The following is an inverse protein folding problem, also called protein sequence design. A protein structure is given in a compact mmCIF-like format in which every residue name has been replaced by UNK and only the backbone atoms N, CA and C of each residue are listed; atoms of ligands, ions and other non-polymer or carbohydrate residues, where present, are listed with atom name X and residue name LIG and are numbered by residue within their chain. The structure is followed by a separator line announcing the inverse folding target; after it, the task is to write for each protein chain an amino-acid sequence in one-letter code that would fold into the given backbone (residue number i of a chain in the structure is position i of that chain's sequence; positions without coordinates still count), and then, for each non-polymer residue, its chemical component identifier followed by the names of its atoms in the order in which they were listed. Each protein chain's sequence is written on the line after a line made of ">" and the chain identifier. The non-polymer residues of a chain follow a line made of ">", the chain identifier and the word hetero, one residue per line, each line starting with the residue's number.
data_IF_426205563520
#
_entry.id   IF_426205563520
#
_cell.length_a   1.000
_cell.length_b   1.000
_cell.length_c   1.000
_cell.angle_alpha   90.00
_cell.angle_beta   90.00
_cell.angle_gamma   90.00
#
_symmetry.space_group_name_H-M   'P 1'
#
loop_
_entity.id
_entity.type
_entity.pdbx_description
1 polymer ?
#
# COMPACT_ATOMS: atom_id res chain seq x y z
N UNK A 1 13.76 17.54 -12.45
CA UNK A 1 14.99 17.39 -12.96
C UNK A 1 16.43 16.85 -12.25
N UNK A 2 17.17 16.46 -13.12
CA UNK A 2 18.64 15.45 -12.09
C UNK A 2 18.14 13.88 -11.61
N UNK A 3 17.06 13.60 -11.84
CA UNK A 3 16.98 13.09 -11.02
C UNK A 3 17.26 11.51 -11.98
N UNK A 4 17.62 9.84 -11.85
CA UNK A 4 17.75 8.98 -12.84
C UNK A 4 16.63 8.81 -13.25
N UNK A 5 16.90 7.87 -14.54
CA UNK A 5 15.70 7.32 -15.58
C UNK A 5 15.10 6.15 -15.05
N UNK A 6 13.78 6.08 -14.93
CA UNK A 6 13.25 4.77 -14.20
C UNK A 6 12.60 5.34 -12.89
N UNK A 7 12.82 6.00 -12.37
CA UNK A 7 11.84 6.37 -10.89
C UNK A 7 10.73 6.59 -10.82
N UNK A 8 9.83 6.26 -10.19
CA UNK A 8 8.60 6.45 -10.13
C UNK A 8 8.33 7.60 -8.99
N UNK A 9 7.49 8.17 -9.51
CA UNK A 9 7.14 9.00 -8.86
C UNK A 9 5.61 9.61 -8.64
N UNK A 10 5.20 10.14 -7.18
CA UNK A 10 3.75 10.68 -7.09
C UNK A 10 3.70 11.01 -5.90
N UNK A 11 2.64 11.42 -5.46
CA UNK A 11 2.02 11.98 -3.87
C UNK A 11 2.30 10.68 -2.75
N UNK A 12 3.46 11.45 -1.67
CA UNK A 12 3.34 10.34 -0.86
C UNK A 12 2.62 10.70 0.46
N UNK A 13 1.56 9.99 1.69
CA UNK A 13 1.19 9.96 2.50
C UNK A 13 1.74 10.51 3.52
N UNK A 14 1.07 11.58 4.11
CA UNK A 14 1.64 12.51 4.84
C UNK A 14 1.65 11.78 6.05
N UNK A 15 3.14 12.07 7.14
CA UNK A 15 3.41 11.25 8.03
C UNK A 15 3.90 12.33 9.25
N UNK A 16 3.84 12.14 10.30
CA UNK A 16 4.36 11.97 11.52
C UNK A 16 5.95 12.26 11.40
N UNK A 17 6.62 13.25 12.24
CA UNK A 17 7.84 12.67 12.85
C UNK A 17 8.22 11.15 13.29
N UNK A 18 7.61 10.75 13.52
CA UNK A 18 7.51 9.32 14.02
C UNK A 18 7.16 8.27 13.37
N UNK A 19 6.86 8.95 11.74
CA UNK A 19 6.45 7.91 10.56
C UNK A 19 5.35 7.56 10.57
N UNK A 20 4.03 8.12 11.66
CA UNK A 20 2.88 7.26 11.52
C UNK A 20 1.85 8.07 10.25
N UNK A 21 0.57 7.58 9.62
CA UNK A 21 0.62 8.37 8.72
C UNK A 21 -0.74 9.23 9.71
N UNK A 22 -0.92 10.40 8.43
CA UNK A 22 -1.90 11.15 9.31
C UNK A 22 -3.52 10.79 8.52
N UNK A 23 -4.31 11.00 9.19
CA UNK A 23 -5.93 10.46 9.15
C UNK A 23 -6.49 11.75 8.91
N UNK A 24 -7.91 12.58 8.15
CA UNK A 24 -8.47 13.78 8.32
C UNK A 24 -9.83 13.08 8.11
N UNK A 25 -10.81 13.13 8.72
CA UNK A 25 -12.51 12.43 8.27
C UNK A 25 -11.79 10.35 8.29
N UNK A 26 -11.20 10.33 8.84
CA UNK A 26 -10.55 8.66 8.52
C UNK A 26 -9.99 8.59 7.18
N UNK A 27 -9.80 9.06 6.60
CA UNK A 27 -8.74 8.98 5.34
C UNK A 27 -7.52 9.57 5.55
N UNK A 28 -6.72 8.69 4.70
CA UNK A 28 -5.29 9.21 4.53
C UNK A 28 -5.17 10.37 4.07
N UNK A 29 -4.41 11.58 4.80
CA UNK A 29 -4.25 13.01 4.30
C UNK A 29 -2.43 12.78 3.15
N UNK A 30 -2.56 13.54 1.97
CA UNK A 30 -1.54 13.32 0.95
C UNK A 30 -0.70 14.99 0.81
N UNK A 31 1.01 14.53 0.65
CA UNK A 31 1.49 15.93 0.51
C UNK A 31 1.19 16.27 -1.05
N UNK A 32 1.34 17.90 -1.09
CA UNK A 32 0.85 18.54 -2.28
C UNK A 32 2.23 18.02 -3.62
N UNK A 33 3.39 18.06 -2.75
CA UNK A 33 4.23 17.50 -3.76
C UNK A 33 4.82 16.20 -4.48
N UNK A 34 4.80 16.18 -5.44
CA UNK A 34 5.35 15.02 -6.02
C UNK A 34 6.93 14.59 -5.33
N UNK A 35 6.92 13.50 -5.24
CA UNK A 35 8.32 12.93 -4.69
C UNK A 35 8.59 11.49 -5.56
N UNK A 36 9.80 11.59 -5.34
CA UNK A 36 10.28 10.30 -5.60
C UNK A 36 9.81 8.82 -4.99
N UNK A 37 9.07 8.00 -5.13
CA UNK A 37 8.32 6.85 -4.33
C UNK A 37 9.23 5.67 -4.24
N UNK A 38 9.95 5.34 -5.23
CA UNK A 38 10.88 4.15 -5.73
C UNK A 38 11.51 3.94 -6.87
N UNK A 39 12.16 3.30 -7.25
CA UNK A 39 13.30 3.39 -8.53
C UNK A 39 13.10 2.11 -9.41
N UNK A 40 12.92 1.79 -10.68
CA UNK A 40 12.61 0.87 -11.27
C UNK A 40 14.04 0.06 -11.70
N UNK A 41 14.55 0.79 -11.72
CA UNK A 41 16.34 -0.04 -12.15
C UNK A 41 16.43 -0.85 -10.93
N UNK A 42 17.20 -2.01 -11.26
CA UNK A 42 18.20 -2.58 -10.19
C UNK A 42 19.67 -2.06 -9.80
N UNK A 43 20.07 -2.32 -8.51
CA UNK A 43 20.96 -1.78 -8.14
C UNK A 43 21.77 -2.92 -9.07
N UNK A 44 21.79 -4.12 -8.85
CA UNK A 44 22.90 -5.35 -9.46
C UNK A 44 21.74 -6.38 -9.95
N UNK A 45 22.28 -7.14 -11.20
CA UNK A 45 22.02 -8.41 -11.41
C UNK A 45 23.03 -9.49 -11.32
N UNK A 46 22.49 -10.64 -11.14
CA UNK A 46 23.09 -11.72 -10.87
C UNK A 46 23.22 -13.09 -11.63
N UNK A 47 23.93 -13.54 -12.13
CA UNK A 47 23.31 -15.13 -12.71
C UNK A 47 24.74 -15.94 -12.17
N UNK A 48 23.95 -17.09 -11.60
CA UNK A 48 25.37 -17.76 -11.51
C UNK A 48 24.73 -19.33 -11.91
N UNK A 49 26.07 -19.51 -12.68
CA UNK A 49 25.57 -20.82 -13.76
C UNK A 49 26.75 -22.12 -12.80
N UNK A 50 26.33 -23.16 -12.58
CA UNK A 50 27.28 -24.31 -11.56
C UNK A 50 26.54 -25.72 -12.56
N UNK A 51 27.80 -26.40 -13.33
CA UNK A 51 27.62 -27.51 -13.83
C UNK A 51 28.45 -28.71 -12.89
N UNK A 52 28.25 -29.91 -12.98
CA UNK A 52 28.80 -31.02 -12.59
C UNK A 52 28.69 -31.75 -13.55
N UNK A 53 29.79 -32.81 -13.80
CA UNK A 53 29.78 -33.93 -14.42
C UNK A 53 30.31 -34.78 -13.67
N UNK A 54 30.10 -36.46 -13.75
CA UNK A 54 29.96 -37.40 -13.00
C UNK A 54 30.24 -38.62 -13.94
N UNK A 55 31.05 -39.46 -14.28
CA UNK A 55 31.12 -40.49 -15.48
C UNK A 55 30.56 -39.42 -16.55
N UNK A 56 28.97 -40.45 -16.76
CA UNK A 56 27.81 -40.72 -17.25
C UNK A 56 26.94 -39.42 -17.44
N UNK A 57 26.48 -38.84 -16.34
CA UNK A 57 25.88 -37.98 -15.52
C UNK A 57 26.38 -36.61 -15.42
N UNK A 58 25.86 -35.54 -15.99
CA UNK A 58 25.90 -34.35 -15.83
C UNK A 58 25.13 -33.39 -15.54
N UNK A 59 25.07 -32.29 -14.55
CA UNK A 59 23.83 -31.73 -13.90
C UNK A 59 24.32 -29.96 -14.55
N UNK A 60 22.94 -29.03 -14.64
CA UNK A 60 23.15 -27.77 -14.79
C UNK A 60 22.81 -27.43 -14.16
N UNK A 61 22.87 -26.10 -13.23
CA UNK A 61 21.93 -25.42 -12.26
C UNK A 61 22.25 -23.64 -12.82
N UNK A 62 21.07 -23.35 -13.15
CA UNK A 62 21.05 -21.74 -13.50
C UNK A 62 19.95 -21.12 -12.48
N UNK A 63 20.64 -20.47 -11.49
CA UNK A 63 19.93 -19.04 -10.55
C UNK A 63 20.58 -17.73 -11.30
N UNK A 64 19.13 -17.23 -10.93
CA UNK A 64 18.90 -15.48 -11.83
C UNK A 64 18.69 -14.76 -10.33
N UNK A 65 19.42 -13.99 -10.29
CA UNK A 65 18.81 -12.73 -9.04
C UNK A 65 19.44 -11.08 -9.86
N UNK A 66 17.92 -10.57 -9.39
CA UNK A 66 18.18 -9.38 -9.11
C UNK A 66 17.14 -8.54 -7.93
N UNK A 67 17.91 -7.31 -7.31
CA UNK A 67 17.86 -6.71 -6.54
C UNK A 67 17.75 -4.89 -6.68
N UNK A 68 17.09 -4.29 -6.06
CA UNK A 68 17.26 -3.16 -5.69
C UNK A 68 16.07 -2.56 -6.31
N UNK A 69 14.85 -3.02 -7.55
CA UNK A 69 14.35 -2.33 -8.22
C UNK A 69 12.92 -2.28 -6.84
N UNK A 70 12.08 -1.11 -7.60
CA UNK A 70 11.09 -0.98 -7.24
C UNK A 70 9.54 -1.01 -8.48
N UNK A 71 8.46 -1.42 -8.21
CA UNK A 71 7.32 -1.49 -9.14
C UNK A 71 6.38 -1.00 -8.76
N UNK A 72 5.59 -0.22 -9.50
CA UNK A 72 4.06 -0.25 -9.32
C UNK A 72 3.21 -1.14 -9.89
N UNK A 73 2.50 -2.16 -9.11
CA UNK A 73 1.53 -3.19 -8.87
C UNK A 73 0.20 -2.54 -9.01
N UNK A 74 0.06 -2.19 -10.57
CA UNK A 74 -1.66 -2.20 -11.08
C UNK A 74 -2.61 -3.39 -10.48
N UNK A 75 -2.10 -4.57 -10.74
CA UNK A 75 -2.79 -5.92 -10.33
C UNK A 75 -2.92 -5.63 -8.94
N UNK A 76 -1.96 -5.32 -7.93
CA UNK A 76 -2.04 -4.66 -6.43
C UNK A 76 -3.27 -3.87 -6.25
N UNK A 77 -3.08 -2.80 -6.88
CA UNK A 77 -3.94 -1.34 -6.68
C UNK A 77 -5.56 -1.70 -7.50
N UNK A 78 -5.64 -2.38 -8.22
CA UNK A 78 -6.73 -2.76 -8.71
C UNK A 78 -7.83 -3.79 -8.07
N UNK A 79 -7.04 -4.83 -7.50
CA UNK A 79 -7.55 -6.20 -6.43
C UNK A 79 -8.12 -5.45 -5.36
N UNK A 80 -7.39 -4.02 -4.49
CA UNK A 80 -8.03 -3.55 -3.57
C UNK A 80 -9.14 -2.38 -4.17
N UNK A 81 -8.76 -2.01 -5.09
CA UNK A 81 -10.23 -1.05 -5.06
C UNK A 81 -11.57 -1.86 -5.72
N UNK A 82 -11.51 -3.18 -6.43
CA UNK A 82 -12.60 -3.96 -6.28
C UNK A 82 -12.61 -4.83 -5.28
N UNK A 83 -12.08 -4.86 -4.08
CA UNK A 83 -12.57 -5.14 -2.61
C UNK A 83 -12.10 -7.18 -3.19
N UNK A 84 -11.30 -7.17 -3.94
CA UNK A 84 -10.89 -8.94 -4.24
C UNK A 84 -9.61 -8.97 -2.95
N UNK A 85 -8.65 -8.15 -2.45
CA UNK A 85 -7.81 -8.07 -1.73
C UNK A 85 -8.42 -8.89 -0.86
N UNK A 86 -7.43 -9.88 0.07
CA UNK A 86 -7.56 -9.61 1.52
C UNK A 86 -7.74 -9.18 2.23
N UNK A 87 -7.32 -8.60 2.46
CA UNK A 87 -6.42 -6.64 3.06
C UNK A 87 -7.91 -6.19 3.20
N UNK A 88 -8.81 -5.55 1.93
CA UNK A 88 -9.89 -5.18 1.94
C UNK A 88 -11.28 -5.85 2.51
N UNK A 89 -11.31 -6.96 3.50
CA UNK A 89 -12.18 -7.55 4.08
C UNK A 89 -12.73 -6.81 5.72
N UNK A 90 -10.93 -6.13 5.93
CA UNK A 90 -11.33 -5.45 7.52
C UNK A 90 -12.12 -4.57 7.08
N UNK A 91 -13.12 -4.89 8.16
CA UNK A 91 -14.08 -3.36 8.48
C UNK A 91 -15.27 -3.90 7.64
N UNK A 92 -15.44 -4.65 6.86
CA UNK A 92 -16.52 -4.45 5.66
C UNK A 92 -17.81 -4.89 6.56
N UNK A 93 -17.49 -5.97 7.12
CA UNK A 93 -18.93 -6.63 8.58
C UNK A 93 -19.59 -5.16 9.46
N UNK A 94 -18.42 -5.08 9.66
CA UNK A 94 -18.83 -3.34 10.89
C UNK A 94 -19.37 -2.31 10.26
N UNK A 95 -19.02 -2.30 9.12
CA UNK A 95 -19.80 -1.18 7.97
C UNK A 95 -21.04 -1.32 7.49
N UNK A 96 -21.05 -2.55 7.48
CA UNK A 96 -22.65 -3.27 6.85
C UNK A 96 -23.64 -3.15 7.86
N UNK A 97 -23.28 -3.58 8.78
CA UNK A 97 -24.08 -3.80 10.26
C UNK A 97 -24.41 -2.32 10.73
N UNK A 98 -23.60 -1.01 10.69
CA UNK A 98 -23.33 0.08 11.30
C UNK A 98 -24.72 1.11 9.92
N UNK A 99 -24.27 0.70 8.53
CA UNK A 99 -25.51 1.04 7.45
C UNK A 99 -26.81 0.73 7.85
N UNK A 100 -26.76 -0.71 7.79
CA UNK A 100 -28.13 -1.08 8.57
C UNK A 100 -28.79 -0.32 9.94
N UNK A 101 -28.43 -0.61 10.75
CA UNK A 101 -28.49 0.34 11.77
C UNK A 101 -29.56 2.12 11.59
N UNK A 102 -28.41 2.31 10.42
CA UNK A 102 -28.68 4.14 10.09
C UNK A 102 -30.02 4.04 9.13
N UNK A 103 -29.67 2.50 8.01
CA UNK A 103 -31.28 3.45 7.19
C UNK A 103 -32.30 2.91 8.11
N UNK A 104 -32.58 1.54 9.55
CA UNK A 104 -33.43 1.27 10.36
C UNK A 104 -33.95 2.92 10.88
N UNK A 105 -32.93 3.32 11.63
CA UNK A 105 -33.26 4.41 11.81
C UNK A 105 -33.96 5.90 11.24
N UNK A 106 -33.76 5.08 9.71
CA UNK A 106 -33.99 6.85 9.14
C UNK A 106 -33.45 8.03 8.73
N UNK A 107 -31.92 7.34 9.56
CA UNK A 107 -31.17 9.15 9.76
C UNK A 107 -30.11 8.93 7.96
N UNK A 108 -30.14 10.01 7.16
CA UNK A 108 -29.21 11.04 6.62
C UNK A 108 -27.67 10.27 6.84
N UNK A 109 -26.85 9.37 5.75
CA UNK A 109 -25.68 9.93 5.90
C UNK A 109 -25.01 10.34 6.26
N UNK A 110 -25.24 11.74 5.90
CA UNK A 110 -24.50 12.88 6.52
C UNK A 110 -24.67 13.37 7.97
N UNK A 111 -25.62 13.11 8.65
CA UNK A 111 -25.84 12.93 9.90
C UNK A 111 -25.73 11.70 10.87
N UNK A 112 -25.18 11.08 9.92
CA UNK A 112 -24.86 9.48 10.95
C UNK A 112 -23.45 9.56 11.02
N UNK A 113 -23.08 8.98 12.30
CA UNK A 113 -21.69 8.42 13.09
C UNK A 113 -21.58 7.21 13.31
N UNK A 114 -20.68 6.69 11.71
CA UNK A 114 -20.75 5.35 11.90
C UNK A 114 -20.23 4.26 13.04
N UNK A 115 -20.79 3.18 13.28
CA UNK A 115 -20.46 2.23 14.58
C UNK A 115 -19.23 1.56 14.34
N UNK A 116 -19.37 1.58 13.07
CA UNK A 116 -18.12 0.04 12.24
C UNK A 116 -17.66 0.48 10.93
N UNK A 117 -16.77 -0.24 10.63
CA UNK A 117 -16.21 -0.15 9.28
C UNK A 117 -14.74 -0.27 9.62
N UNK A 118 -14.09 0.08 8.45
CA UNK A 118 -12.08 0.36 8.31
C UNK A 118 -11.96 1.60 9.24
N UNK A 119 -10.68 1.08 10.21
CA UNK A 119 -9.88 2.33 10.26
C UNK A 119 -8.47 2.34 10.11
N UNK A 120 -8.15 3.22 9.42
CA UNK A 120 -6.57 3.56 8.90
C UNK A 120 -6.13 3.46 10.19
N UNK A 121 -4.92 2.80 9.95
CA UNK A 121 -3.65 2.59 11.15
C UNK A 121 -2.81 3.78 10.70
N UNK A 122 -2.94 4.39 11.94
CA UNK A 122 -2.17 6.34 12.20
C UNK A 122 -2.82 6.70 13.14
N UNK A 123 -2.70 7.84 13.12
CA UNK A 123 -3.18 9.28 13.63
C UNK A 123 -3.89 10.09 13.17
N UNK A 124 -4.62 10.94 13.77
CA UNK A 124 -5.82 12.21 13.45
C UNK A 124 -5.24 13.04 14.50
N UNK A 125 -4.84 14.49 13.50
CA UNK A 125 -4.76 15.94 14.34
C UNK A 125 -5.93 15.75 15.36
N UNK A 126 -5.56 16.83 16.37
CA UNK A 126 -6.59 17.41 17.51
C UNK A 126 -6.49 18.82 17.52
N UNK A 127 -6.79 19.47 17.30
CA UNK A 127 -6.43 20.99 17.76
C UNK A 127 -7.08 21.03 18.78
N UNK A 128 -6.38 21.76 20.02
CA UNK A 128 -6.95 22.21 21.19
C UNK A 128 -7.27 23.62 21.23
N UNK A 129 -7.89 23.98 22.51
CA UNK A 129 -8.91 25.50 22.52
C UNK A 129 -7.94 25.94 22.29
N UNK A 130 -6.25 26.13 22.79
CA UNK A 130 -5.70 27.03 22.53
C UNK A 130 -4.54 27.36 21.05
N UNK A 131 -5.39 26.47 19.88
CA UNK A 131 -4.75 26.36 18.40
C UNK A 131 -3.74 25.18 18.20
N UNK A 132 -3.28 24.70 19.26
CA UNK A 132 -2.12 23.73 19.64
C UNK A 132 -2.49 22.48 19.04
N UNK A 133 -1.73 21.95 17.78
CA UNK A 133 -1.98 20.40 17.07
C UNK A 133 -1.34 19.30 17.94
N UNK A 134 -2.01 18.39 18.05
CA UNK A 134 -1.76 17.15 18.93
C UNK A 134 -2.24 15.78 17.75
N UNK A 135 -1.40 14.58 17.63
CA UNK A 135 -1.67 13.34 17.08
C UNK A 135 -2.35 12.94 18.39
N UNK A 136 -3.63 11.75 18.07
CA UNK A 136 -4.03 11.04 18.43
C UNK A 136 -3.86 9.76 17.78
N UNK A 137 -4.52 8.28 18.09
CA UNK A 137 -5.02 7.24 17.37
C UNK A 137 -6.03 7.42 16.52
N UNK A 138 -6.09 6.88 15.41
CA UNK A 138 -7.18 7.01 14.30
C UNK A 138 -8.07 6.22 14.69
N UNK A 139 -9.04 6.61 15.07
CA UNK A 139 -10.58 6.01 15.49
C UNK A 139 -11.83 5.68 14.78
N UNK A 140 -12.35 6.85 13.53
CA UNK A 140 -13.04 7.06 12.69
C UNK A 140 -12.78 6.19 11.56
N UNK A 141 -14.10 5.61 11.51
CA UNK A 141 -14.94 4.09 11.04
C UNK A 141 -15.42 5.11 9.54
N UNK A 142 -14.81 4.59 8.40
CA UNK A 142 -14.88 4.81 6.51
C UNK A 142 -15.27 3.24 6.42
N UNK A 143 -16.37 4.01 5.35
CA UNK A 143 -16.24 2.56 4.04
C UNK A 143 -14.97 1.82 3.44
N UNK A 144 -14.72 1.30 3.66
CA UNK A 144 -13.54 0.24 3.47
C UNK A 144 -13.58 0.73 1.72
N UNK A 145 -14.54 0.44 0.88
CA UNK A 145 -14.57 0.63 -0.49
C UNK A 145 -13.96 2.18 -0.64
N UNK A 146 -14.53 3.02 -0.07
CA UNK A 146 -14.17 4.90 -0.16
C UNK A 146 -12.57 4.86 0.38
N UNK A 147 -12.03 4.02 1.22
CA UNK A 147 -10.28 3.75 1.66
C UNK A 147 -9.92 3.64 0.65
N UNK A 148 -10.13 2.44 -0.07
CA UNK A 148 -9.18 2.27 -1.01
C UNK A 148 -9.27 2.97 -2.58
N UNK A 149 -10.32 3.07 -2.94
CA UNK A 149 -10.75 4.32 -3.75
C UNK A 149 -9.92 6.03 -3.37
N UNK A 150 -9.92 6.49 -2.19
CA UNK A 150 -8.82 7.16 -1.72
C UNK A 150 -7.59 7.42 -1.87
N UNK A 151 -6.45 6.22 -2.08
CA UNK A 151 -5.67 5.77 -1.98
C UNK A 151 -5.26 5.46 -3.72
N UNK A 152 -6.24 4.88 -4.59
CA UNK A 152 -5.86 5.00 -5.63
C UNK A 152 -5.93 6.25 -6.26
N UNK A 153 -6.72 7.26 -6.16
CA UNK A 153 -6.81 8.32 -6.82
C UNK A 153 -5.77 9.62 -5.79
N UNK A 154 -4.76 9.50 -4.99
CA UNK A 154 -4.21 10.10 -4.40
C UNK A 154 -2.64 9.72 -4.44
N UNK A 155 -2.29 8.42 -4.38
CA UNK A 155 -1.18 8.78 -4.12
C UNK A 155 -0.85 6.84 -4.35
N UNK A 156 0.29 6.79 -5.26
CA UNK A 156 0.31 5.09 -5.93
C UNK A 156 1.47 3.95 -4.80
N UNK A 157 1.87 5.45 -3.63
CA UNK A 157 3.05 4.63 -2.38
C UNK A 157 2.14 3.30 -2.23
N UNK A 158 0.62 3.21 -1.45
CA UNK A 158 0.89 2.05 -1.51
C UNK A 158 0.93 0.53 -1.78
N UNK A 159 0.95 0.86 -3.06
CA UNK A 159 0.91 0.02 -4.41
C UNK A 159 2.20 -0.16 -5.07
N UNK A 160 2.97 0.48 -4.22
CA UNK A 160 4.64 0.04 -4.82
C UNK A 160 5.38 -1.03 -4.01
N UNK A 161 6.02 -1.86 -4.80
CA UNK A 161 6.66 -3.22 -3.92
C UNK A 161 7.78 -3.38 -4.91
N UNK A 162 8.67 -3.99 -3.61
CA UNK A 162 10.05 -4.14 -3.98
C UNK A 162 9.59 -5.55 -5.19
N UNK A 163 10.70 -5.45 -5.92
CA UNK A 163 10.69 -6.56 -7.61
C UNK A 163 12.29 -7.21 -7.27
N UNK A 164 12.67 -7.30 -6.08
CA UNK A 164 14.20 -8.17 -5.71
C UNK A 164 13.17 -9.64 -5.87
N UNK A 165 14.33 -10.47 -6.51
CA UNK A 165 14.02 -11.89 -6.50
C UNK A 165 15.32 -12.61 -6.53
N UNK A 166 15.07 -14.14 -6.40
CA UNK A 166 15.86 -15.08 -6.73
C UNK A 166 15.61 -16.41 -7.33
N UNK A 167 15.62 -16.62 -8.35
CA UNK A 167 14.84 -17.51 -8.90
C UNK A 167 15.67 -18.52 -9.71
N UNK A 168 15.38 -19.58 -9.31
CA UNK A 168 15.86 -21.48 -10.35
C UNK A 168 15.29 -21.22 -11.59
N UNK A 169 16.25 -21.20 -12.60
CA UNK A 169 16.03 -20.58 -14.09
C UNK A 169 15.79 -22.07 -14.91
N UNK A 170 16.85 -22.83 -14.70
CA UNK A 170 17.56 -24.22 -14.95
C UNK A 170 17.93 -25.22 -14.13
N UNK A 171 17.29 -26.57 -14.33
CA UNK A 171 18.45 -27.39 -13.70
C UNK A 171 17.93 -28.68 -15.14
N UNK A 172 19.05 -29.19 -15.57
CA UNK A 172 19.22 -29.91 -16.67
C UNK A 172 20.10 -30.76 -16.27
N UNK A 173 19.86 -32.52 -16.69
CA UNK A 173 20.41 -33.44 -16.35
C UNK A 173 20.56 -33.99 -17.17
#
# INVERSE_FOLDING_TARGET
>A
EGQPYGVIVGKKLNRTEAGEVIYENGLPTFDDKVSVLGNGNYDFTLGFRNAFSYKNLSMSVLVDMKFGADVYSMSKMQSHVNGTSKETLEGREGWYASEQARLSANVDAKDWTPTGGYVGKGVKAVTDADGNVSYVPNDVYVDPAKYWQALQNSSPEPFICDNSFVKLREVSL
#
